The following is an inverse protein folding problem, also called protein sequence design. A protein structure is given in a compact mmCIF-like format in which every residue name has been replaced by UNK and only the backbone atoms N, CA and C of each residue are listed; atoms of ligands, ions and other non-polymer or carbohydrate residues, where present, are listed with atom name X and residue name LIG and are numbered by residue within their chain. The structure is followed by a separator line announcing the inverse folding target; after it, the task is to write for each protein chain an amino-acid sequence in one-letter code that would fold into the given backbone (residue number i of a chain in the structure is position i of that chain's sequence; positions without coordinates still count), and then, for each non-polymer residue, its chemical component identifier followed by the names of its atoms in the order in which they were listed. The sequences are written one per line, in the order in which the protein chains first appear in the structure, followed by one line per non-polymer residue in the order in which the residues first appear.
data_IF_490808083680
#
_entry.id   IF_490808083680
#
_cell.length_a   1.000
_cell.length_b   1.000
_cell.length_c   1.000
_cell.angle_alpha   90.00
_cell.angle_beta   90.00
_cell.angle_gamma   90.00
#
_symmetry.space_group_name_H-M   'P 1'
#
loop_
_entity.id
_entity.type
_entity.pdbx_description
1 polymer ?
#
# COMPACT_ATOMS: atom_id res chain seq x y z
N UNK A 1 2.73 22.28 8.77
CA UNK A 1 3.79 22.68 8.28
C UNK A 1 4.06 22.78 7.07
N UNK A 2 5.19 23.43 6.38
CA UNK A 2 5.04 23.92 5.43
C UNK A 2 5.69 22.67 4.32
N UNK A 3 4.62 22.28 3.25
CA UNK A 3 5.59 21.63 2.12
C UNK A 3 6.66 21.27 2.02
N UNK A 4 7.71 22.36 2.02
CA UNK A 4 9.15 22.06 1.81
C UNK A 4 9.98 21.62 3.02
N UNK A 5 9.32 21.20 4.00
CA UNK A 5 9.72 21.16 5.50
C UNK A 5 9.42 19.10 5.75
N UNK A 6 8.39 19.25 5.48
CA UNK A 6 7.91 17.47 5.03
C UNK A 6 8.38 17.11 4.24
N UNK A 7 9.00 17.34 3.04
CA UNK A 7 9.50 16.66 2.02
C UNK A 7 10.85 16.60 2.53
N UNK A 8 11.49 17.55 2.95
CA UNK A 8 12.87 17.98 3.55
C UNK A 8 13.02 16.64 4.38
N UNK A 9 12.05 16.48 5.23
CA UNK A 9 12.09 15.15 6.53
C UNK A 9 12.14 13.95 5.36
N UNK A 10 11.23 13.58 4.65
CA UNK A 10 11.00 12.27 3.66
C UNK A 10 12.62 12.06 3.44
N UNK A 11 13.23 13.27 2.56
CA UNK A 11 14.58 13.47 2.08
C UNK A 11 15.66 12.80 3.06
N UNK A 12 15.93 13.45 4.06
CA UNK A 12 16.77 12.77 5.00
C UNK A 12 16.57 11.54 5.85
N UNK A 13 15.17 10.97 5.91
CA UNK A 13 14.89 9.45 6.29
C UNK A 13 15.40 8.55 5.31
N UNK A 14 15.54 8.83 3.58
CA UNK A 14 15.40 8.17 2.91
C UNK A 14 17.36 8.15 2.79
N UNK A 15 18.10 9.19 2.78
CA UNK A 15 19.48 9.28 2.66
C UNK A 15 19.57 8.15 4.07
N UNK A 16 19.09 8.57 5.30
CA UNK A 16 19.46 7.92 6.34
C UNK A 16 19.13 6.45 6.12
N UNK A 17 18.08 5.91 5.77
CA UNK A 17 17.34 4.94 5.98
C UNK A 17 17.07 3.76 4.69
N UNK A 18 17.55 4.33 3.63
CA UNK A 18 17.04 3.90 2.19
C UNK A 18 15.61 3.95 1.79
N UNK A 19 14.87 4.37 3.01
CA UNK A 19 13.38 4.71 2.29
C UNK A 19 12.72 5.34 3.44
N UNK A 20 11.27 6.26 3.27
CA UNK A 20 10.82 6.63 4.17
C UNK A 20 9.42 5.73 4.30
N UNK A 21 8.11 6.17 5.21
CA UNK A 21 7.03 5.62 4.81
C UNK A 21 6.16 6.69 5.30
N UNK A 22 5.39 7.25 4.15
CA UNK A 22 4.30 8.21 4.52
C UNK A 22 2.94 7.76 4.36
N UNK A 23 2.10 8.24 5.55
CA UNK A 23 0.92 7.86 6.40
C UNK A 23 -0.20 8.71 5.95
N UNK A 24 -1.31 8.39 4.92
CA UNK A 24 -2.27 9.47 4.86
C UNK A 24 -3.56 9.08 5.29
N UNK A 25 -4.52 9.78 5.94
CA UNK A 25 -6.26 9.97 6.44
C UNK A 25 -5.31 9.04 7.90
N UNK A 26 -6.80 8.86 8.60
CA UNK A 26 -7.25 8.43 9.84
C UNK A 26 -7.86 9.51 10.43
N UNK A 27 -8.10 9.32 11.68
CA UNK A 27 -8.97 10.13 12.99
C UNK A 27 -7.69 10.01 13.64
N UNK A 28 -6.76 10.97 13.67
CA UNK A 28 -5.72 11.26 14.69
C UNK A 28 -3.98 11.92 13.59
N UNK A 29 -4.55 13.12 13.01
CA UNK A 29 -3.40 14.22 12.86
C UNK A 29 -3.23 15.07 14.11
N UNK A 30 -2.01 14.74 15.04
CA UNK A 30 -1.87 15.77 15.84
C UNK A 30 -0.89 17.17 15.26
N UNK A 31 -1.68 17.55 13.95
CA UNK A 31 -1.45 18.45 12.97
C UNK A 31 -2.34 19.52 13.45
N UNK A 32 -1.96 20.52 14.60
CA UNK A 32 -2.43 21.91 14.28
C UNK A 32 -2.97 22.70 13.01
N UNK A 33 -4.25 22.14 12.43
CA UNK A 33 -4.78 22.89 11.11
C UNK A 33 -4.87 21.53 10.38
N UNK A 34 -5.48 20.70 10.60
CA UNK A 34 -6.47 19.76 10.58
C UNK A 34 -7.83 19.86 10.55
N UNK A 35 -8.72 20.46 10.32
CA UNK A 35 -10.08 20.83 10.56
C UNK A 35 -10.10 19.27 10.31
N UNK A 36 -10.62 18.84 11.41
CA UNK A 36 -11.08 17.32 11.59
C UNK A 36 -12.63 17.00 10.95
N UNK A 37 -12.88 17.85 9.51
CA UNK A 37 -13.63 16.65 8.69
C UNK A 37 -12.89 15.61 8.67
N UNK A 38 -14.31 14.88 8.92
CA UNK A 38 -14.40 13.27 8.83
C UNK A 38 -14.14 12.77 7.06
N UNK A 39 -13.01 12.84 6.81
CA UNK A 39 -12.95 12.75 5.21
C UNK A 39 -13.19 10.59 5.80
N UNK A 40 -14.10 10.42 5.28
CA UNK A 40 -14.22 8.82 5.34
C UNK A 40 -13.73 8.22 4.65
N UNK A 41 -12.53 8.78 3.72
CA UNK A 41 -11.75 8.36 3.14
C UNK A 41 -10.84 7.18 3.53
N UNK A 42 -10.26 5.26 3.30
CA UNK A 42 -9.96 4.40 3.59
C UNK A 42 -8.34 5.17 3.74
N UNK A 43 -7.85 5.00 5.47
CA UNK A 43 -6.66 5.32 5.34
C UNK A 43 -5.86 4.48 4.46
N UNK A 44 -3.87 5.04 4.41
CA UNK A 44 -3.26 4.26 3.80
C UNK A 44 -2.27 4.83 3.93
N UNK A 45 -1.09 3.88 3.51
CA UNK A 45 0.65 4.31 3.90
C UNK A 45 0.98 3.59 3.15
N UNK A 46 2.28 4.44 2.20
CA UNK A 46 3.09 3.48 1.24
C UNK A 46 4.60 4.38 2.15
N UNK A 47 5.12 3.77 0.65
CA UNK A 47 6.76 4.03 1.10
C UNK A 47 7.23 4.88 0.16
N UNK A 48 8.43 5.71 0.21
CA UNK A 48 9.03 6.68 -0.77
C UNK A 48 10.93 6.36 -0.53
N UNK A 49 11.59 5.65 -1.74
CA UNK A 49 12.53 5.49 -1.74
C UNK A 49 12.95 4.01 -1.74
N UNK A 50 12.04 3.05 -1.92
CA UNK A 50 12.67 1.47 -2.61
C UNK A 50 12.90 1.44 -3.91
N UNK A 51 12.70 2.43 -4.53
CA UNK A 51 12.77 2.74 -6.19
C UNK A 51 14.45 3.08 -6.42
N UNK A 52 14.89 3.21 -5.43
CA UNK A 52 16.42 3.34 -5.99
C UNK A 52 17.16 2.18 -5.10
N UNK A 53 16.55 1.68 -4.61
CA UNK A 53 16.94 0.03 -4.27
C UNK A 53 16.54 -1.15 -5.00
N UNK A 54 16.04 -0.44 -6.63
CA UNK A 54 16.13 -1.31 -7.53
C UNK A 54 14.66 -2.33 -7.19
N UNK A 55 13.67 -1.71 -6.01
CA UNK A 55 12.18 -2.03 -6.31
C UNK A 55 11.68 -1.65 -6.01
N UNK A 56 9.68 -1.94 -6.89
CA UNK A 56 8.86 -0.80 -6.68
C UNK A 56 8.51 -0.07 -5.22
N UNK A 57 7.84 1.14 -4.99
CA UNK A 57 7.36 1.57 -3.85
C UNK A 57 5.95 0.55 -3.63
N UNK A 58 5.81 0.59 -2.33
CA UNK A 58 4.92 -0.14 -1.86
C UNK A 58 3.61 0.53 -0.79
N UNK A 59 2.64 0.01 -1.25
CA UNK A 59 1.47 0.99 -0.68
C UNK A 59 0.42 0.09 -0.08
N UNK A 60 -0.46 0.14 0.91
CA UNK A 60 -0.81 -0.37 1.99
C UNK A 60 -2.28 -0.05 2.38
N UNK A 61 -3.78 -0.21 1.92
CA UNK A 61 -4.76 0.75 2.57
C UNK A 61 -5.49 -0.40 3.85
N UNK A 62 -6.19 0.69 4.55
CA UNK A 62 -7.02 0.00 5.89
C UNK A 62 -6.53 -0.36 6.78
N UNK A 63 -4.87 -0.33 6.67
CA UNK A 63 -4.37 -0.78 8.20
C UNK A 63 -4.06 0.30 9.29
N UNK A 64 -4.45 0.23 10.69
CA UNK A 64 -3.88 1.43 11.46
C UNK A 64 -2.47 1.74 10.79
N UNK A 65 -2.18 3.44 11.29
CA UNK A 65 -0.80 3.50 10.65
C UNK A 65 0.62 2.79 10.67
N UNK A 66 0.41 2.32 12.68
CA UNK A 66 1.60 1.95 13.00
C UNK A 66 1.95 0.46 12.55
N UNK A 67 0.83 -0.02 12.05
CA UNK A 67 0.96 -1.44 11.42
C UNK A 67 1.16 -1.09 10.14
N UNK A 68 0.75 -0.45 9.82
CA UNK A 68 1.12 -0.23 8.01
C UNK A 68 2.42 -0.15 7.41
N UNK A 69 3.11 1.21 9.01
CA UNK A 69 4.21 1.21 9.26
C UNK A 69 5.51 0.38 9.70
N UNK A 70 4.97 -0.60 10.17
CA UNK A 70 5.97 -2.01 10.50
C UNK A 70 6.13 -2.61 9.25
N UNK A 71 4.73 -3.45 8.68
CA UNK A 71 4.72 -3.88 7.22
C UNK A 71 5.96 -3.21 6.18
N UNK A 72 5.51 -1.97 6.03
CA UNK A 72 5.90 -1.73 4.75
C UNK A 72 7.40 -1.37 5.44
N UNK A 73 8.19 -1.17 6.62
CA UNK A 73 9.95 -1.49 7.10
C UNK A 73 10.36 -2.61 6.91
N UNK A 74 8.98 -3.43 7.41
CA UNK A 74 9.32 -4.96 6.88
C UNK A 74 10.07 -5.46 5.65
N UNK A 75 9.05 -4.88 4.37
CA UNK A 75 9.49 -4.95 3.37
C UNK A 75 10.81 -4.14 2.97
N UNK A 76 10.97 -3.30 3.11
CA UNK A 76 12.25 -2.29 2.61
C UNK A 76 13.45 -2.57 3.72
N UNK A 77 13.27 -3.55 4.79
CA UNK A 77 14.35 -4.53 5.13
C UNK A 77 14.91 -5.66 4.39
N UNK A 78 13.49 -5.93 3.80
CA UNK A 78 13.61 -7.29 3.01
C UNK A 78 15.01 -7.12 1.88
N UNK A 79 13.87 -6.17 1.25
CA UNK A 79 14.96 -5.52 -0.01
C UNK A 79 16.24 -5.12 0.23
N UNK A 80 16.53 -4.20 1.62
CA UNK A 80 17.57 -3.91 1.51
C UNK A 80 18.88 -5.09 1.89
N UNK A 81 18.23 -6.03 2.71
CA UNK A 81 19.23 -7.39 2.72
C UNK A 81 19.36 -8.16 1.51
N UNK A 82 19.06 -7.66 0.07
CA UNK A 82 19.11 -8.28 -0.92
C UNK A 82 18.17 -9.39 -0.98
N UNK A 83 17.02 -9.43 -0.21
CA UNK A 83 15.71 -10.55 -0.46
C UNK A 83 14.54 -10.01 -0.64
N UNK A 84 14.28 -8.99 -1.58
CA UNK A 84 13.46 -8.23 -1.89
C UNK A 84 12.48 -9.65 -2.11
N UNK A 85 11.08 -9.25 -1.65
CA UNK A 85 9.46 -10.10 -2.21
C UNK A 85 9.41 -10.47 -3.53
N UNK A 86 8.53 -10.90 -3.59
CA UNK A 86 8.46 -11.15 -5.51
C UNK A 86 7.00 -10.05 -5.34
N UNK A 87 6.87 -9.58 -6.45
CA UNK A 87 5.41 -8.93 -6.96
C UNK A 87 4.57 -10.01 -7.98
N UNK A 88 3.39 -9.85 -7.58
CA UNK A 88 2.68 -10.85 -8.36
C UNK A 88 2.48 -12.71 -7.13
N UNK A 89 2.68 -12.25 -5.85
CA UNK A 89 3.10 -13.46 -4.86
C UNK A 89 3.14 -13.26 -3.73
N UNK A 90 2.61 -14.34 -2.95
CA UNK A 90 2.37 -14.39 -1.26
C UNK A 90 3.78 -13.52 -1.05
N UNK A 91 3.57 -12.60 0.23
CA UNK A 91 4.76 -12.55 0.93
C UNK A 91 5.02 -12.86 2.06
N UNK A 92 6.06 -13.51 3.29
CA UNK A 92 6.10 -13.82 4.32
C UNK A 92 6.61 -12.50 5.30
N UNK A 93 6.73 -13.18 6.75
CA UNK A 93 7.16 -12.34 7.48
C UNK A 93 6.92 -10.23 7.55
N UNK A 94 5.75 -10.49 6.83
CA UNK A 94 5.17 -8.94 6.89
C UNK A 94 4.28 -9.13 8.15
N UNK A 95 3.40 -9.57 8.15
CA UNK A 95 2.44 -10.10 9.13
C UNK A 95 2.83 -11.02 10.21
N UNK A 96 2.47 -10.70 11.43
CA UNK A 96 2.34 -12.06 12.09
C UNK A 96 1.53 -13.33 11.97
N UNK A 97 1.80 -14.22 11.45
CA UNK A 97 1.11 -15.46 11.64
C UNK A 97 -0.17 -15.31 10.57
N UNK A 98 0.18 -14.19 9.89
CA UNK A 98 -0.57 -14.17 8.12
C UNK A 98 0.86 -13.60 7.41
N UNK A 99 0.12 -14.29 5.97
CA UNK A 99 1.09 -14.16 4.69
C UNK A 99 0.16 -12.84 3.92
N UNK A 100 0.84 -11.87 3.58
CA UNK A 100 0.30 -11.00 2.46
C UNK A 100 0.12 -10.93 0.93
N UNK A 101 -0.04 -10.59 0.21
CA UNK A 101 0.27 -10.29 -1.05
C UNK A 101 0.58 -9.42 -2.01
N UNK A 102 1.71 -9.24 -2.41
CA UNK A 102 2.09 -7.94 -3.22
C UNK A 102 1.62 -8.13 -4.98
N UNK A 103 0.62 -6.94 -4.75
CA UNK A 103 -0.29 -6.82 -6.38
C UNK A 103 0.55 -5.91 -7.00
N UNK A 104 0.47 -6.16 -8.15
CA UNK A 104 0.93 -5.35 -9.32
C UNK A 104 0.04 -3.53 -9.31
N UNK A 105 0.10 -2.51 -9.14
CA UNK A 105 -0.25 -1.29 -9.54
C UNK A 105 -0.43 -0.69 -10.55
N UNK A 106 -1.77 -0.24 -10.79
CA UNK A 106 -1.62 0.22 -12.29
C UNK A 106 -2.04 1.47 -12.09
N UNK A 107 -2.97 2.07 -11.21
CA UNK A 107 -3.19 3.26 -10.79
C UNK A 107 -2.11 3.93 -9.83
N UNK A 108 -1.47 4.69 -9.68
CA UNK A 108 -0.45 5.46 -8.77
C UNK A 108 -0.91 7.01 -8.45
N UNK A 109 -1.99 7.38 -8.85
CA UNK A 109 -2.21 8.42 -8.52
C UNK A 109 -2.66 9.06 -6.45
N UNK A 110 -2.41 7.84 -5.86
CA UNK A 110 -2.22 8.55 -4.32
C UNK A 110 -0.56 8.45 -4.08
N UNK A 111 0.08 7.87 -4.43
CA UNK A 111 1.41 7.91 -4.26
C UNK A 111 2.05 9.41 -4.38
N UNK A 112 1.34 10.65 -3.64
CA UNK A 112 1.91 12.07 -4.32
C UNK A 112 3.18 12.37 -3.71
N UNK A 113 3.55 11.87 -2.77
CA UNK A 113 5.17 12.57 -2.42
C UNK A 113 6.26 11.53 -3.33
N UNK A 114 5.63 10.67 -3.63
CA UNK A 114 6.83 9.23 -4.48
C UNK A 114 6.54 10.65 -6.19
N UNK A 115 5.98 10.84 -6.25
CA UNK A 115 6.06 11.35 -7.82
C UNK A 115 6.88 12.86 -7.80
N UNK A 116 6.31 13.84 -6.50
CA UNK A 116 7.60 14.62 -6.11
C UNK A 116 9.06 14.60 -6.03
N UNK A 117 9.24 13.08 -6.08
CA UNK A 117 11.12 12.81 -5.27
C UNK A 117 11.30 12.11 -6.66
N UNK A 118 10.48 11.36 -7.53
CA UNK A 118 10.62 10.57 -8.40
C UNK A 118 10.04 10.65 -9.77
N UNK A 119 10.56 10.95 -11.28
CA UNK A 119 9.75 11.11 -12.28
C UNK A 119 8.79 10.23 -12.57
N UNK A 120 9.15 8.89 -12.50
CA UNK A 120 9.03 7.44 -12.55
C UNK A 120 8.10 7.34 -11.65
N UNK A 121 7.17 6.65 -11.50
CA UNK A 121 6.16 5.73 -10.35
C UNK A 121 5.92 4.37 -11.05
N UNK A 122 6.89 3.14 -10.22
CA UNK A 122 6.44 2.43 -9.92
C UNK A 122 6.09 1.40 -8.99
N UNK A 123 5.01 0.97 -8.95
CA UNK A 123 4.46 0.57 -7.41
C UNK A 123 3.65 -1.02 -7.57
N UNK A 124 3.53 -1.23 -6.01
CA UNK A 124 3.12 -2.68 -5.49
C UNK A 124 2.13 -2.03 -4.39
N UNK A 125 0.89 -3.08 -4.10
CA UNK A 125 -0.39 -2.91 -3.15
C UNK A 125 0.14 -4.78 -2.38
N UNK A 126 0.54 -3.61 -1.43
CA UNK A 126 0.85 -4.87 -0.05
C UNK A 126 -0.90 -5.20 0.55
N UNK A 127 -1.24 -6.70 0.27
CA UNK A 127 -2.56 -6.77 0.50
C UNK A 127 -2.39 -7.84 1.25
N UNK A 128 -3.78 -8.03 2.34
CA UNK A 128 -3.23 -8.34 3.90
C UNK A 128 -4.45 -8.94 3.90
N UNK A 129 -5.08 -10.35 4.05
CA UNK A 129 -6.20 -11.07 4.38
C UNK A 129 -6.94 -10.49 5.72
N UNK A 130 -8.40 -11.09 5.64
CA UNK A 130 -9.02 -10.79 6.61
C UNK A 130 -8.81 -11.63 7.94
N UNK A 131 -9.77 -11.80 8.74
CA UNK A 131 -9.15 -12.41 10.23
C UNK A 131 -9.20 -14.56 9.74
N UNK A 132 -10.01 -14.40 8.59
CA UNK A 132 -10.09 -16.25 7.99
C UNK A 132 -8.88 -16.39 6.74
N UNK A 133 -8.12 -15.24 7.22
CA UNK A 133 -6.65 -15.83 5.60
C UNK A 133 -7.60 -15.88 4.52
N UNK A 134 -8.61 -15.10 4.05
CA UNK A 134 -9.45 -14.77 2.75
C UNK A 134 -8.67 -12.77 2.09
N UNK A 135 -8.31 -13.54 1.03
CA UNK A 135 -7.77 -11.71 0.10
C UNK A 135 -9.28 -10.80 -0.47
N UNK A 136 -9.43 -10.02 -0.92
CA UNK A 136 -10.45 -9.40 -1.30
C UNK A 136 -11.05 -9.92 -2.34
N UNK A 137 -10.42 -10.78 -3.38
CA UNK A 137 -10.60 -11.86 -4.51
C UNK A 137 -11.75 -12.72 -4.22
N UNK A 138 -11.48 -13.66 -2.76
CA UNK A 138 -11.76 -14.51 -2.83
C UNK A 138 -13.34 -14.37 -1.77
N UNK A 139 -13.92 -15.39 -2.28
CA UNK A 139 -15.27 -15.81 -1.91
C UNK A 139 -15.46 -15.44 -0.52
N UNK A 140 -16.30 -14.85 0.38
CA UNK A 140 -16.63 -14.69 1.97
C UNK A 140 -15.76 -13.87 2.43
N UNK A 141 -15.04 -12.96 1.60
CA UNK A 141 -14.12 -11.90 2.15
C UNK A 141 -14.91 -10.89 3.15
N UNK A 142 -14.06 -10.44 4.16
CA UNK A 142 -15.36 -9.42 5.00
C UNK A 142 -14.99 -7.71 4.53
N UNK A 143 -15.42 -7.34 3.02
CA UNK A 143 -14.96 -5.69 2.88
C UNK A 143 -15.48 -5.08 4.23
N UNK A 144 -16.64 -5.67 4.77
CA UNK A 144 -17.05 -3.83 5.91
C UNK A 144 -15.59 -3.54 6.88
N UNK A 145 -15.44 -5.01 7.46
CA UNK A 145 -14.30 -5.08 8.43
C UNK A 145 -13.11 -5.16 7.84
N UNK A 146 -12.14 -5.03 6.25
CA UNK A 146 -11.68 -5.18 6.02
C UNK A 146 -11.19 -4.61 4.54
N UNK A 147 -11.62 -2.84 4.75
CA UNK A 147 -12.03 -1.72 3.91
C UNK A 147 -10.33 -1.93 2.98
N UNK A 148 -10.23 -2.55 1.97
CA UNK A 148 -9.01 -2.14 0.75
C UNK A 148 -9.42 -2.34 -0.72
N UNK A 149 -9.33 -1.35 -0.95
CA UNK A 149 -9.84 -1.11 -2.43
C UNK A 149 -8.67 -1.66 -2.73
N UNK A 150 -8.87 -2.09 -4.34
CA UNK A 150 -7.36 -3.01 -5.30
C UNK A 150 -7.60 -2.19 -6.19
N UNK A 151 -6.00 -1.59 -6.37
CA UNK A 151 -5.64 -0.62 -7.20
C UNK A 151 -4.65 -1.25 -8.29
N UNK A 152 -4.87 -2.48 -8.63
CA UNK A 152 -4.28 -3.32 -9.63
C UNK A 152 -5.17 -4.48 -9.92
N UNK A 153 -4.71 -5.32 -10.96
CA UNK A 153 -5.56 -6.30 -11.23
C UNK A 153 -5.41 -7.47 -10.43
N UNK A 154 -6.86 -8.19 -9.74
CA UNK A 154 -6.27 -9.31 -9.05
C UNK A 154 -6.12 -10.35 -9.55
N UNK A 155 -5.38 -11.03 -8.84
CA UNK A 155 -4.32 -12.84 -9.47
C UNK A 155 -5.46 -13.38 -10.13
N UNK A 156 -4.97 -13.64 -11.60
CA UNK A 156 -6.16 -14.61 -11.69
C UNK A 156 -6.34 -16.08 -11.67
N UNK A 157 -6.91 -17.01 -10.66
CA UNK A 157 -6.68 -18.38 -10.25
C UNK A 157 -6.03 -19.23 -11.06
N UNK A 158 -5.35 -19.65 -11.18
CA UNK A 158 -5.27 -20.81 -12.33
C UNK A 158 -6.46 -22.04 -12.18
N UNK A 159 -7.22 -22.10 -13.36
CA UNK A 159 -8.22 -22.80 -13.47
C UNK A 159 -9.61 -21.85 -12.97
N UNK A 160 -9.57 -20.86 -12.81
CA UNK A 160 -11.63 -20.43 -13.10
C UNK A 160 -11.64 -19.68 -14.14
N UNK A 161 -12.88 -20.11 -14.88
CA UNK A 161 -13.90 -19.45 -15.81
C UNK A 161 -13.68 -17.84 -15.25
N UNK A 162 -13.26 -16.97 -16.34
CA UNK A 162 -13.42 -15.46 -16.18
C UNK A 162 -15.10 -15.18 -16.18
N UNK A 163 -15.63 -14.47 -14.95
CA UNK A 163 -16.46 -13.87 -14.86
C UNK A 163 -16.03 -13.03 -15.57
N UNK A 164 -17.16 -12.77 -16.67
CA UNK A 164 -17.23 -11.43 -17.75
C UNK A 164 -17.86 -10.87 -16.90
N UNK A 165 -18.00 -9.45 -16.37
CA UNK A 165 -18.27 -8.36 -16.64
C UNK A 165 -19.79 -7.70 -17.13
N UNK A 166 -20.95 -8.52 -17.44
CA UNK A 166 -22.17 -8.32 -18.14
C UNK A 166 -21.88 -6.61 -17.76
N UNK A 167 -21.78 -5.38 -18.57
CA UNK A 167 -21.93 -4.47 -18.57
C UNK A 167 -23.91 -3.90 -18.56
N UNK A 168 -25.09 -4.41 -18.03
CA UNK A 168 -25.75 -4.37 -18.25
C UNK A 168 -26.32 -2.31 -19.01
N UNK A 169 -26.21 -2.42 -20.11
CA UNK A 169 -26.44 -1.38 -20.98
C UNK A 169 -28.39 -1.26 -20.49
N UNK A 170 -28.52 -0.30 -19.61
CA UNK A 170 -30.35 0.27 -19.72
C UNK A 170 -30.37 1.33 -20.75
N UNK A 171 -31.12 0.81 -21.61
CA UNK A 171 -31.83 2.00 -22.33
C UNK A 171 -32.76 3.10 -21.54
#
# INVERSE_FOLDING_TARGET
MAPDAFLGKILHLIDEHGWAVVGVGGAGCDCAGCDGGADDGIQFSYTVGLSTLGFPEVITYGLPQSVAQACLNRIGQQVSAGKPPRVGAMVDRVFQGLRGYLLEVSDTSDLVVVGQVYPEIIAAQLIWPDMHGRFPWQPGYDHRRCPQPLIGPAPVRPGGLTCEVVRSQRR
#
